data_IF_403401132033
#
_entry.id   IF_403401132033
#
_cell.length_a   1.000
_cell.length_b   1.000
_cell.length_c   1.000
_cell.angle_alpha   90.00
_cell.angle_beta   90.00
_cell.angle_gamma   90.00
#
_symmetry.space_group_name_H-M   'P 1'
#
loop_
_entity.id
_entity.type
_entity.pdbx_description
1 polymer ?
#
# COMPACT_ATOMS: atom_id res chain seq x y z
N UNK A 1 9.10 -4.13 23.04
CA UNK A 1 9.58 -4.12 21.70
C UNK A 1 8.81 -2.53 20.74
N UNK A 2 10.24 -2.09 20.54
CA UNK A 2 9.51 -1.25 19.39
C UNK A 2 8.49 -1.58 18.12
N UNK A 3 7.60 -1.00 18.52
CA UNK A 3 6.70 -1.86 17.26
C UNK A 3 6.84 -1.00 15.81
N UNK A 4 7.32 -1.41 15.13
CA UNK A 4 7.87 -0.07 13.77
C UNK A 4 6.60 -0.78 13.27
N UNK A 5 6.02 0.84 13.24
CA UNK A 5 4.68 1.51 12.86
C UNK A 5 4.32 0.72 11.51
N UNK A 6 3.52 0.11 11.16
CA UNK A 6 3.01 -0.44 9.90
C UNK A 6 3.62 -1.78 9.68
N UNK A 7 4.48 -2.50 10.20
CA UNK A 7 4.87 -4.01 10.23
C UNK A 7 3.96 -4.57 10.32
N UNK A 8 3.92 -5.95 10.05
CA UNK A 8 2.38 -6.77 10.38
C UNK A 8 3.51 -8.66 10.73
N UNK A 9 3.82 -8.61 12.10
CA UNK A 9 4.43 -9.82 12.87
C UNK A 9 3.66 -10.71 12.09
N UNK A 10 4.39 -11.80 11.42
CA UNK A 10 4.57 -12.78 10.85
C UNK A 10 3.90 -13.92 11.83
N UNK A 11 3.62 -15.04 11.52
CA UNK A 11 2.94 -16.03 12.19
C UNK A 11 4.35 -17.02 12.60
N UNK A 12 5.22 -16.87 11.98
CA UNK A 12 6.26 -17.55 12.58
C UNK A 12 7.04 -16.85 14.12
N UNK A 13 6.49 -15.74 14.18
CA UNK A 13 6.72 -14.99 15.20
C UNK A 13 8.18 -14.19 15.52
N UNK A 14 9.07 -13.92 14.22
CA UNK A 14 10.15 -13.63 13.93
C UNK A 14 10.17 -12.53 12.78
N UNK A 15 9.26 -12.80 11.77
CA UNK A 15 9.74 -11.99 10.72
C UNK A 15 8.29 -11.08 10.40
N UNK A 16 8.59 -9.83 10.16
CA UNK A 16 7.31 -8.93 9.27
C UNK A 16 7.05 -9.09 8.00
N UNK A 17 5.92 -7.88 8.06
CA UNK A 17 5.45 -8.02 6.29
C UNK A 17 5.27 -6.46 6.15
N UNK A 18 5.65 -5.87 5.11
CA UNK A 18 5.06 -4.44 5.12
C UNK A 18 4.65 -4.35 3.85
N UNK A 19 3.47 -3.46 3.76
CA UNK A 19 3.11 -3.11 2.89
C UNK A 19 3.06 -1.96 2.45
N UNK A 20 3.50 -1.59 0.93
CA UNK A 20 3.40 -0.91 0.41
C UNK A 20 2.32 0.48 0.04
N UNK A 21 2.66 1.56 0.23
CA UNK A 21 1.89 3.24 -0.39
C UNK A 21 1.99 3.17 -1.47
N UNK A 22 0.98 2.64 -2.44
CA UNK A 22 0.60 2.66 -4.10
C UNK A 22 -1.23 3.47 -4.11
N UNK A 23 -1.21 4.99 -4.00
CA UNK A 23 -2.64 5.48 -3.98
C UNK A 23 -3.24 4.91 -4.89
N UNK A 24 -3.88 4.16 -5.04
CA UNK A 24 -5.36 4.15 -6.12
C UNK A 24 -4.71 3.00 -7.00
N UNK A 25 -3.84 2.17 -6.68
CA UNK A 25 -3.23 1.32 -7.25
C UNK A 25 -2.32 1.72 -8.12
N UNK A 26 -1.78 2.92 -8.62
CA UNK A 26 -0.99 3.90 -9.73
C UNK A 26 0.52 3.88 -9.23
N UNK A 27 0.95 3.41 -9.81
CA UNK A 27 2.63 3.48 -10.00
C UNK A 27 3.40 3.49 -11.21
N UNK A 28 4.26 4.25 -10.70
CA UNK A 28 5.39 5.06 -11.83
C UNK A 28 6.29 3.82 -11.98
N UNK A 29 7.13 3.28 -13.04
CA UNK A 29 7.94 2.70 -13.85
C UNK A 29 9.29 2.98 -12.86
N UNK A 30 9.47 3.85 -12.27
CA UNK A 30 10.84 4.65 -11.16
C UNK A 30 10.37 3.80 -10.01
N UNK A 31 9.09 4.17 -9.60
CA UNK A 31 8.81 3.72 -8.04
C UNK A 31 8.38 1.76 -8.31
N UNK A 32 8.38 1.36 -9.25
CA UNK A 32 8.40 -0.08 -9.53
C UNK A 32 9.92 -1.04 -9.24
N UNK A 33 11.01 0.02 -9.94
CA UNK A 33 12.33 0.07 -9.57
C UNK A 33 13.17 0.03 -8.73
N UNK A 34 12.36 0.46 -7.93
CA UNK A 34 12.95 1.17 -6.45
C UNK A 34 12.59 -0.02 -6.08
N UNK A 35 11.25 -0.42 -6.37
CA UNK A 35 10.89 -1.49 -5.40
C UNK A 35 11.24 -2.72 -5.10
N UNK A 36 11.77 -2.70 -6.85
CA UNK A 36 12.55 -3.95 -6.99
C UNK A 36 13.80 -4.27 -6.44
N UNK A 37 14.68 -2.74 -6.80
CA UNK A 37 16.22 -3.03 -5.87
C UNK A 37 15.80 -2.90 -4.64
N UNK A 38 15.06 -2.83 -4.08
CA UNK A 38 14.55 -2.43 -1.99
C UNK A 38 14.26 -4.54 -1.78
N UNK A 39 13.26 -5.00 -2.93
CA UNK A 39 13.04 -6.62 -2.57
C UNK A 39 14.70 -7.17 -2.89
N UNK A 40 15.30 -6.76 -3.57
CA UNK A 40 17.00 -7.04 -3.69
C UNK A 40 17.78 -7.30 -2.80
N UNK A 41 17.93 -5.87 -2.59
CA UNK A 41 18.65 -5.75 -1.74
C UNK A 41 18.68 -6.09 0.33
N UNK A 42 17.66 -6.79 0.45
CA UNK A 42 16.95 -7.09 1.70
C UNK A 42 16.67 -8.62 1.52
N UNK A 43 16.55 -9.28 0.21
CA UNK A 43 16.40 -10.72 -0.24
C UNK A 43 15.03 -10.63 0.33
N UNK A 44 14.50 -10.11 0.13
CA UNK A 44 12.84 -10.52 0.56
C UNK A 44 12.34 -11.39 -0.11
N UNK A 45 11.91 -12.83 0.90
CA UNK A 45 11.95 -13.88 -0.14
C UNK A 45 10.41 -13.82 -0.60
N UNK A 46 9.35 -13.00 -0.13
CA UNK A 46 8.42 -12.93 -1.21
C UNK A 46 7.93 -11.99 -0.89
N UNK A 47 7.34 -11.37 -2.46
CA UNK A 47 6.15 -10.71 -2.66
C UNK A 47 4.90 -10.71 -3.26
N UNK A 48 3.75 -10.15 -2.82
CA UNK A 48 2.21 -10.01 -2.89
C UNK A 48 1.67 -8.62 -3.43
N UNK A 49 0.99 -8.92 -4.23
CA UNK A 49 -0.01 -8.14 -4.73
C UNK A 49 -1.63 -8.22 -3.70
N UNK A 50 -1.65 -7.25 -3.49
CA UNK A 50 -2.83 -7.12 -2.38
C UNK A 50 -4.06 -7.04 -3.06
N UNK A 51 -5.03 -7.22 -2.53
CA UNK A 51 -6.51 -7.26 -2.78
C UNK A 51 -6.87 -5.51 -2.71
N UNK A 52 -5.94 -4.76 -2.02
CA UNK A 52 -6.05 -3.58 -1.98
C UNK A 52 -5.28 -2.45 -2.91
N UNK A 53 -4.68 -3.28 -4.19
CA UNK A 53 -3.70 -2.55 -5.09
C UNK A 53 -2.58 -1.78 -4.50
N UNK A 54 -1.99 -2.68 -3.33
CA UNK A 54 -0.61 -2.43 -2.96
C UNK A 54 0.35 -3.42 -3.22
N UNK A 55 0.94 -3.89 -2.68
CA UNK A 55 2.31 -4.71 -2.84
C UNK A 55 2.73 -4.95 -1.19
N UNK A 56 2.85 -6.03 -0.87
CA UNK A 56 3.07 -6.54 0.51
C UNK A 56 4.82 -7.01 0.36
N UNK A 57 5.52 -7.03 1.10
CA UNK A 57 7.22 -7.27 1.48
C UNK A 57 6.95 -8.27 2.02
N UNK A 58 7.18 -9.82 2.47
CA UNK A 58 7.04 -10.59 3.37
C UNK A 58 8.07 -11.26 3.77
N UNK A 59 8.44 -11.82 5.04
CA UNK A 59 9.50 -12.54 5.69
C UNK A 59 11.17 -11.29 5.92
N UNK A 60 10.54 -10.31 6.28
CA UNK A 60 11.69 -9.22 6.72
C UNK A 60 12.32 -9.61 7.96
N UNK A 61 13.25 -9.74 8.03
CA UNK A 61 13.97 -9.53 9.47
C UNK A 61 13.69 -8.33 10.61
N UNK A 62 13.32 -8.54 11.41
CA UNK A 62 12.94 -7.10 12.54
C UNK A 62 14.35 -6.28 12.21
N UNK A 63 15.50 -6.29 12.20
CA UNK A 63 16.50 -6.24 12.19
C UNK A 63 16.91 -5.17 11.05
N UNK A 64 16.03 -5.13 10.03
CA UNK A 64 16.52 -4.49 8.48
C UNK A 64 15.27 -3.36 8.45
N UNK A 65 14.06 -3.47 9.30
CA UNK A 65 12.76 -3.15 8.96
C UNK A 65 12.91 -1.47 9.06
N UNK A 66 14.18 -0.43 9.83
CA UNK A 66 14.17 0.86 9.96
C UNK A 66 14.72 1.16 8.62
N UNK A 67 15.60 0.49 7.98
CA UNK A 67 16.47 0.54 7.06
C UNK A 67 15.19 0.73 5.34
N UNK A 68 14.56 -0.53 5.26
CA UNK A 68 13.72 -0.93 4.20
C UNK A 68 12.56 0.37 4.54
N UNK A 69 12.05 0.42 5.61
CA UNK A 69 11.40 1.88 5.04
C UNK A 69 11.87 3.04 4.65
N UNK A 70 13.48 3.07 5.58
CA UNK A 70 13.64 4.50 4.23
C UNK A 70 14.00 3.88 3.02
N UNK A 71 14.73 3.05 2.65
CA UNK A 71 15.22 2.68 1.29
C UNK A 71 13.79 2.55 0.57
N UNK A 72 12.60 2.75 0.97
CA UNK A 72 11.35 2.86 -0.01
C UNK A 72 10.87 4.03 0.01
N UNK A 73 10.93 5.22 0.63
CA UNK A 73 11.00 6.37 0.72
C UNK A 73 9.51 6.65 0.34
N UNK A 74 8.72 6.90 -0.13
CA UNK A 74 7.69 7.84 -0.72
C UNK A 74 6.43 6.15 -0.96
N UNK A 75 7.35 4.73 -0.78
CA UNK A 75 6.01 3.44 -1.37
C UNK A 75 5.89 3.53 0.31
N UNK A 76 6.82 3.61 1.40
CA UNK A 76 7.16 3.44 2.92
C UNK A 76 5.08 3.79 3.44
N UNK A 77 4.24 2.93 4.04
CA UNK A 77 3.27 3.17 4.50
C UNK A 77 3.41 2.85 5.83
N UNK A 78 3.02 3.75 6.54
CA UNK A 78 3.10 3.85 8.56
C UNK A 78 1.78 3.83 8.89
N UNK A 79 0.88 2.76 8.85
CA UNK A 79 -0.25 2.72 8.96
C UNK A 79 -0.08 2.32 11.12
N UNK A 80 -0.74 3.46 12.15
CA UNK A 80 -0.40 3.06 13.37
C UNK A 80 -1.50 3.16 14.12
N UNK A 81 -2.58 3.40 13.29
CA UNK A 81 -4.17 3.21 13.83
C UNK A 81 -5.10 2.36 12.72
N UNK A 82 -6.66 2.79 13.62
CA UNK A 82 -7.60 2.24 12.75
C UNK A 82 -7.64 3.23 11.99
N UNK A 83 -7.64 2.84 10.53
CA UNK A 83 -7.62 4.26 9.83
C UNK A 83 -8.56 3.51 8.22
N UNK A 84 -8.39 4.31 7.59
CA UNK A 84 -8.88 3.86 5.98
C UNK A 84 -7.54 3.72 5.30
N UNK A 85 -7.22 1.77 5.20
CA UNK A 85 -6.55 1.00 4.61
C UNK A 85 -6.00 1.49 3.41
N UNK A 86 -6.99 1.66 2.39
CA UNK A 86 -6.58 1.61 1.05
C UNK A 86 -8.19 2.12 0.75
N UNK A 87 -7.77 2.96 -0.90
CA UNK A 87 -8.91 3.01 -1.72
C UNK A 87 -8.52 2.67 -2.57
N UNK A 88 -9.25 1.02 -3.37
CA UNK A 88 -9.38 0.35 -4.68
C UNK A 88 -10.04 1.87 -5.55
N UNK A 89 -9.58 1.58 -6.39
CA UNK A 89 -10.04 2.63 -7.73
C UNK A 89 -10.09 1.85 -9.26
N UNK A 90 -10.91 2.08 -9.83
CA UNK A 90 -11.05 1.62 -11.56
C UNK A 90 -10.73 2.79 -12.19
N UNK A 91 -10.60 2.84 -13.21
CA UNK A 91 -10.15 3.62 -13.73
C UNK A 91 -10.99 4.58 -14.67
N UNK A 92 -12.33 4.05 -14.95
CA UNK A 92 -13.40 4.75 -15.36
C UNK A 92 -13.42 5.76 -16.68
N UNK A 93 -14.01 6.84 -16.66
CA UNK A 93 -13.83 7.57 -18.03
C UNK A 93 -12.57 8.05 -18.45
N UNK A 94 -11.52 7.92 -17.52
CA UNK A 94 -10.23 8.48 -18.35
C UNK A 94 -10.35 7.77 -19.52
N UNK A 95 -10.01 6.37 -19.32
CA UNK A 95 -9.28 4.99 -20.44
C UNK A 95 -10.26 3.95 -20.58
N UNK A 96 -11.48 3.47 -19.61
CA UNK A 96 -12.17 2.64 -20.05
C UNK A 96 -13.72 2.78 -20.79
N UNK A 97 -13.63 2.43 -21.86
CA UNK A 97 -14.81 2.42 -22.43
C UNK A 97 -16.33 2.57 -22.14
N UNK A 98 -16.34 1.49 -21.30
CA UNK A 98 -17.88 0.93 -19.95
C UNK A 98 -17.83 2.47 -19.13
N UNK A 99 -16.90 3.13 -18.95
CA UNK A 99 -16.51 3.81 -17.74
C UNK A 99 -18.14 5.22 -18.31
N UNK A 100 -18.72 5.47 -16.89
CA UNK A 100 -20.02 6.15 -16.70
C UNK A 100 -19.38 7.15 -16.02
N UNK A 101 -18.08 7.41 -15.14
CA UNK A 101 -18.42 8.34 -14.41
C UNK A 101 -16.73 8.63 -14.07
N UNK A 102 -16.14 9.16 -13.39
CA UNK A 102 -14.45 9.51 -13.17
C UNK A 102 -14.37 8.82 -11.81
N UNK A 103 -14.21 7.84 -12.05
CA UNK A 103 -14.06 6.77 -10.40
C UNK A 103 -12.48 7.35 -10.09
N UNK A 104 -11.11 7.67 -10.91
CA UNK A 104 -10.10 7.95 -10.63
C UNK A 104 -10.02 9.27 -9.91
N UNK A 105 -10.52 10.45 -10.26
CA UNK A 105 -10.59 11.58 -9.49
C UNK A 105 -11.46 11.52 -8.25
N UNK A 106 -12.37 10.67 -8.17
CA UNK A 106 -13.08 10.78 -6.81
C UNK A 106 -12.47 9.64 -5.90
N UNK A 107 -11.97 8.36 -6.36
CA UNK A 107 -11.01 7.80 -5.89
C UNK A 107 -9.46 8.21 -5.10
N UNK A 108 -8.79 8.94 -5.82
CA UNK A 108 -7.76 9.99 -5.48
C UNK A 108 -7.95 11.04 -4.44
N UNK A 109 -9.11 11.62 -4.72
CA UNK A 109 -9.50 12.69 -3.71
C UNK A 109 -10.18 12.24 -2.65
N UNK A 110 -10.70 10.80 -2.46
CA UNK A 110 -10.98 10.11 -0.87
C UNK A 110 -9.28 9.54 -0.23
N UNK A 111 -8.61 9.08 -1.09
CA UNK A 111 -7.35 9.20 -0.44
C UNK A 111 -6.76 9.98 -0.33
N UNK A 112 -6.60 10.92 -0.65
CA UNK A 112 -5.95 11.96 -0.09
C UNK A 112 -6.48 12.68 1.28
N UNK A 113 -7.80 12.86 1.02
CA UNK A 113 -8.34 13.05 1.85
C UNK A 113 -8.78 12.83 3.27
N UNK A 114 -8.51 11.18 3.62
CA UNK A 114 -8.74 10.24 4.30
C UNK A 114 -7.13 9.54 4.66
N UNK A 115 -6.05 9.72 3.86
CA UNK A 115 -5.18 9.30 4.50
C UNK A 115 -4.26 9.42 5.72
N UNK A 116 -3.96 8.29 6.68
CA UNK A 116 -3.94 8.57 7.81
C UNK A 116 -4.99 9.30 9.15
N UNK A 117 -5.84 9.09 8.83
CA UNK A 117 -6.99 9.53 9.47
C UNK A 117 -7.08 8.52 10.43
N UNK A 118 -7.34 9.19 11.41
CA UNK A 118 -7.71 7.96 12.37
C UNK A 118 -9.33 7.73 12.66
N UNK A 119 -9.77 6.82 12.47
CA UNK A 119 -11.43 6.18 12.96
C UNK A 119 -11.35 5.10 13.56
N UNK A 120 -12.63 4.86 14.07
CA UNK A 120 -12.59 3.97 15.30
C UNK A 120 -12.69 2.69 15.16
N UNK A 121 -12.54 2.34 13.69
CA UNK A 121 -12.20 0.66 12.98
C UNK A 121 -11.42 1.23 11.96
N UNK A 122 -11.20 -0.26 11.18
CA UNK A 122 -11.05 0.01 10.01
C UNK A 122 -11.50 0.06 8.15
N UNK A 123 -11.69 0.92 8.16
CA UNK A 123 -12.26 1.26 7.10
C UNK A 123 -11.33 0.84 5.18
N UNK A 124 -12.25 0.53 4.33
CA UNK A 124 -12.07 0.28 3.20
C UNK A 124 -13.05 0.62 2.15
N UNK A 125 -12.48 1.27 1.05
CA UNK A 125 -13.22 1.63 0.07
C UNK A 125 -12.44 1.13 -1.18
N UNK A 126 -13.76 1.31 -1.96
CA UNK A 126 -13.65 1.20 -3.12
C UNK A 126 -14.83 1.87 -4.45
N UNK A 127 -14.29 2.30 -5.25
CA UNK A 127 -14.59 2.85 -6.25
C UNK A 127 -15.24 2.26 -7.92
N UNK A 128 -16.25 2.09 -7.98
CA UNK A 128 -16.33 1.93 -9.30
C UNK A 128 -16.43 2.90 -10.02
N UNK A 129 -16.08 2.99 -11.69
CA UNK A 129 -16.43 3.48 -12.73
C UNK A 129 -17.68 3.47 -13.45
N UNK A 130 -18.37 2.36 -13.60
CA UNK A 130 -19.00 1.42 -14.10
C UNK A 130 -20.38 1.03 -13.37
N UNK A 131 -21.15 0.06 -13.82
CA UNK A 131 -22.93 0.10 -13.37
C UNK A 131 -22.13 -1.76 -13.38
#
# INVERSE_FOLDING_TARGET
MPHHTGAILQRDGKTFAVVTRVPGGFITPEALENLAAVGRKYKVPMMKLTSGQRFMLIGIPEKDLAALYRDLGPLAEKETAPCVKYVQICLGTDVCKYGVQDSTGLGLELEKKYHQEEFPAKIKFGVSGCL
#
